data_IF_116689992223
#
_entry.id   IF_116689992223
#
_cell.length_a   1.000
_cell.length_b   1.000
_cell.length_c   1.000
_cell.angle_alpha   90.00
_cell.angle_beta   90.00
_cell.angle_gamma   90.00
#
_symmetry.space_group_name_H-M   'P 1'
#
loop_
_entity.id
_entity.type
_entity.pdbx_description
1 polymer ?
#
# COMPACT_ATOMS: atom_id res chain seq x y z
N UNK A 1 3.26 4.70 23.49
CA UNK A 1 3.55 5.54 22.40
C UNK A 1 4.86 4.62 21.79
N UNK A 2 4.97 3.97 20.71
CA UNK A 2 5.52 3.70 19.76
C UNK A 2 6.56 4.56 18.88
N UNK A 3 7.73 4.78 18.93
CA UNK A 3 9.18 5.70 18.86
C UNK A 3 8.63 5.45 16.81
N UNK A 4 8.61 6.82 16.64
CA UNK A 4 8.85 7.14 15.10
C UNK A 4 9.82 5.95 14.80
N UNK A 5 8.93 5.17 13.60
CA UNK A 5 9.43 4.07 12.54
C UNK A 5 9.63 4.57 11.83
N UNK A 6 10.53 4.76 10.96
CA UNK A 6 11.48 5.39 9.76
C UNK A 6 12.13 4.20 8.93
N UNK A 7 11.36 4.30 7.71
CA UNK A 7 11.92 3.17 6.73
C UNK A 7 12.17 3.61 5.60
N UNK A 8 13.04 2.99 4.79
CA UNK A 8 14.07 3.85 4.03
C UNK A 8 13.37 2.70 2.65
N UNK A 9 12.61 3.06 1.85
CA UNK A 9 12.28 2.07 0.43
C UNK A 9 12.94 2.28 -0.55
N UNK A 10 13.55 1.38 -1.18
CA UNK A 10 13.98 1.37 -2.90
C UNK A 10 13.40 0.21 -3.64
N UNK A 11 12.88 1.17 -4.64
CA UNK A 11 12.50 -0.03 -6.00
C UNK A 11 13.53 0.05 -7.03
N UNK A 12 14.69 -1.03 -7.31
CA UNK A 12 15.21 -1.05 -8.14
C UNK A 12 14.75 -1.42 -9.91
N UNK A 13 15.51 -1.04 -10.58
CA UNK A 13 15.29 -1.89 -12.30
C UNK A 13 16.86 -1.33 -12.44
N UNK A 14 17.24 -2.75 -13.31
CA UNK A 14 18.28 -2.71 -14.35
C UNK A 14 18.11 -3.18 -15.91
N UNK A 15 17.78 -2.33 -16.15
CA UNK A 15 18.27 -2.68 -17.93
C UNK A 15 17.36 -1.97 -18.77
N UNK A 16 18.18 -1.37 -19.75
CA UNK A 16 17.77 -0.60 -21.26
C UNK A 16 17.50 -1.72 -22.27
N UNK A 17 16.69 -1.54 -22.79
CA UNK A 17 16.02 -1.60 -24.62
C UNK A 17 14.45 -1.11 -24.79
N UNK A 18 14.73 0.04 -25.98
CA UNK A 18 13.79 0.62 -26.32
C UNK A 18 12.66 0.11 -27.18
N UNK A 19 11.34 0.01 -27.25
CA UNK A 19 10.60 -0.38 -27.74
C UNK A 19 9.10 0.08 -27.13
N UNK A 20 8.44 0.63 -28.25
CA UNK A 20 7.15 0.88 -27.89
C UNK A 20 5.88 -0.02 -27.75
N UNK A 21 5.22 0.91 -26.56
CA UNK A 21 3.65 1.40 -26.48
C UNK A 21 2.44 -0.06 -26.50
N UNK A 22 2.26 -0.63 -25.45
CA UNK A 22 0.59 -0.34 -25.09
C UNK A 22 0.60 -0.71 -23.67
N UNK A 23 0.16 -0.19 -22.88
CA UNK A 23 -0.22 0.13 -21.27
C UNK A 23 -1.77 -0.98 -20.93
N UNK A 24 -0.99 -1.76 -20.41
CA UNK A 24 -2.46 -3.19 -20.28
C UNK A 24 -2.56 -3.09 -18.92
N UNK A 25 -3.37 -2.07 -17.96
CA UNK A 25 -3.23 -1.86 -16.49
C UNK A 25 -3.81 -3.32 -15.65
N UNK A 26 -2.70 -4.56 -15.24
CA UNK A 26 -3.40 -5.54 -14.39
C UNK A 26 -3.42 -5.31 -13.35
N UNK A 27 -4.67 -4.44 -12.81
CA UNK A 27 -5.08 -4.34 -10.96
C UNK A 27 -4.99 -5.64 -10.24
N UNK A 28 -4.29 -6.16 -9.85
CA UNK A 28 -4.37 -7.26 -9.33
C UNK A 28 -5.15 -6.99 -7.82
N UNK A 29 -6.83 -7.11 -8.04
CA UNK A 29 -7.12 -6.79 -7.09
C UNK A 29 -6.81 -8.40 -5.52
N UNK A 30 -6.47 -7.62 -4.57
CA UNK A 30 -6.32 -8.29 -3.37
C UNK A 30 -7.83 -9.69 -3.22
N UNK A 31 -8.18 -10.42 -3.20
CA UNK A 31 -9.82 -11.02 -3.25
C UNK A 31 -8.64 -12.02 -2.15
N UNK A 32 -10.23 -11.31 -0.97
CA UNK A 32 -9.85 -11.90 0.38
C UNK A 32 -11.14 -12.86 0.58
N UNK A 33 -10.81 -14.10 -0.04
CA UNK A 33 -11.80 -15.26 0.37
C UNK A 33 -11.84 -16.17 1.83
N UNK A 34 -12.83 -15.82 2.33
CA UNK A 34 -13.30 -16.27 3.59
C UNK A 34 -13.64 -18.07 3.34
N UNK A 35 -12.41 -18.93 3.59
CA UNK A 35 -12.58 -20.10 3.66
C UNK A 35 -13.73 -20.51 5.06
N UNK A 36 -14.98 -21.65 4.95
CA UNK A 36 -15.52 -22.01 5.65
C UNK A 36 -14.13 -23.12 5.79
N UNK A 37 -13.65 -23.23 7.35
CA UNK A 37 -13.19 -24.64 7.46
C UNK A 37 -14.26 -25.59 7.68
N UNK A 38 -13.71 -26.90 7.08
CA UNK A 38 -14.49 -27.82 7.55
C UNK A 38 -13.76 -28.78 8.77
N UNK A 39 -13.95 -28.64 10.15
CA UNK A 39 -14.02 -29.50 11.21
C UNK A 39 -13.39 -30.89 11.22
N UNK A 40 -12.08 -30.91 11.50
CA UNK A 40 -11.20 -32.24 11.43
C UNK A 40 -10.41 -32.20 12.87
N UNK A 41 -11.04 -32.69 13.90
CA UNK A 41 -10.30 -33.21 15.52
C UNK A 41 -8.96 -33.55 15.07
N UNK A 42 -7.87 -33.39 16.02
CA UNK A 42 -6.72 -34.05 16.61
C UNK A 42 -6.05 -33.50 17.26
N UNK A 43 -5.78 -32.78 18.44
CA UNK A 43 -5.05 -32.33 19.34
C UNK A 43 -3.72 -32.82 19.16
N UNK A 44 -2.69 -31.77 18.32
CA UNK A 44 -1.24 -31.66 18.73
C UNK A 44 -0.58 -30.24 19.45
N UNK A 45 -0.16 -30.63 20.61
CA UNK A 45 0.36 -29.73 21.23
C UNK A 45 1.67 -29.14 20.84
N UNK A 46 1.46 -28.07 20.61
CA UNK A 46 2.44 -27.06 19.97
C UNK A 46 2.54 -26.13 21.38
N UNK A 47 4.14 -25.99 21.58
CA UNK A 47 4.56 -25.07 22.52
C UNK A 47 4.37 -24.13 22.33
N UNK A 48 3.80 -23.00 23.88
CA UNK A 48 3.51 -21.97 24.33
C UNK A 48 4.70 -20.79 23.16
N UNK A 49 4.08 -19.90 22.37
CA UNK A 49 5.15 -19.34 21.79
C UNK A 49 5.08 -17.30 23.20
N UNK A 50 5.90 -17.26 23.27
CA UNK A 50 6.19 -16.43 24.62
C UNK A 50 5.42 -15.11 23.98
N UNK A 51 4.83 -14.37 24.19
CA UNK A 51 3.91 -13.19 23.99
C UNK A 51 5.07 -11.98 24.37
N UNK A 52 5.66 -11.28 23.37
CA UNK A 52 6.95 -9.98 23.37
C UNK A 52 5.38 -9.05 23.81
N UNK A 53 5.51 -8.15 25.29
CA UNK A 53 4.48 -7.16 25.78
C UNK A 53 5.53 -6.18 25.97
N UNK A 54 5.64 -5.13 24.38
CA UNK A 54 6.42 -3.97 24.35
C UNK A 54 5.95 -2.89 25.89
N UNK A 55 6.67 -2.39 26.27
CA UNK A 55 6.39 -1.79 27.39
C UNK A 55 6.00 -0.62 27.16
N UNK A 56 4.74 0.02 27.66
CA UNK A 56 4.21 1.24 27.50
C UNK A 56 5.23 2.14 28.27
N UNK A 57 5.68 3.36 27.28
CA UNK A 57 6.13 4.75 28.32
C UNK A 57 5.03 5.45 28.28
N UNK A 58 4.59 5.64 29.78
CA UNK A 58 3.75 6.95 29.84
C UNK A 58 3.95 8.15 29.99
N UNK A 59 3.68 8.77 29.12
CA UNK A 59 4.12 10.24 29.16
C UNK A 59 3.14 11.07 29.95
N UNK A 60 3.27 11.83 31.22
CA UNK A 60 2.69 12.82 32.21
C UNK A 60 2.23 13.74 30.81
N UNK A 61 0.94 14.07 31.48
CA UNK A 61 0.15 14.87 30.56
C UNK A 61 0.63 16.53 30.68
N UNK A 62 1.07 16.84 30.59
CA UNK A 62 0.96 18.78 29.97
C UNK A 62 -0.27 19.18 29.52
N UNK A 63 -1.40 19.52 29.79
CA UNK A 63 -2.63 20.07 29.71
C UNK A 63 -2.45 21.15 28.56
N UNK A 64 -2.22 21.43 27.25
CA UNK A 64 -2.52 21.88 26.48
C UNK A 64 -4.11 22.65 26.04
N UNK A 65 -4.69 23.50 26.23
CA UNK A 65 -5.94 24.01 25.77
C UNK A 65 -5.82 24.89 24.65
N UNK A 66 -5.83 23.91 23.88
CA UNK A 66 -6.24 24.44 22.56
C UNK A 66 -7.45 24.81 22.13
N UNK A 67 -7.89 25.65 21.96
CA UNK A 67 -9.31 25.88 20.95
C UNK A 67 -9.65 24.63 20.01
N UNK A 68 -10.45 24.55 19.41
CA UNK A 68 -10.82 23.98 18.75
C UNK A 68 -11.08 24.44 17.32
N UNK A 69 -10.33 24.96 16.52
CA UNK A 69 -10.01 25.12 15.40
C UNK A 69 -10.17 24.35 14.08
N UNK A 70 -9.84 23.38 14.22
CA UNK A 70 -10.22 21.84 13.22
C UNK A 70 -11.66 20.91 13.47
N UNK A 71 -12.50 21.01 12.72
CA UNK A 71 -13.71 20.30 13.48
C UNK A 71 -13.75 19.20 11.92
N UNK A 72 -12.71 17.96 12.52
CA UNK A 72 -12.94 16.78 11.55
C UNK A 72 -14.57 16.55 12.66
N UNK A 73 -15.37 16.57 12.07
CA UNK A 73 -16.80 15.95 12.45
C UNK A 73 -16.74 14.82 13.47
N UNK A 74 -15.87 14.41 14.55
CA UNK A 74 -15.17 13.57 15.54
C UNK A 74 -16.59 12.72 16.12
N UNK A 75 -17.49 12.71 15.32
CA UNK A 75 -19.16 11.83 15.94
C UNK A 75 -19.17 10.38 14.76
N UNK A 76 -18.63 10.71 13.88
CA UNK A 76 -19.06 9.10 13.00
C UNK A 76 -18.29 8.99 11.32
N UNK A 77 -17.76 10.30 10.98
CA UNK A 77 -16.61 10.39 9.57
C UNK A 77 -15.78 11.04 10.16
N UNK A 78 -14.54 10.55 9.32
CA UNK A 78 -13.49 11.62 8.58
C UNK A 78 -14.25 12.33 7.50
N UNK A 79 -14.96 13.76 7.51
CA UNK A 79 -14.70 14.84 6.69
C UNK A 79 -14.20 15.66 6.73
N UNK A 80 -13.40 16.20 5.51
CA UNK A 80 -12.71 17.39 5.25
C UNK A 80 -13.45 18.45 5.40
N UNK A 81 -13.25 19.72 6.16
CA UNK A 81 -13.54 20.92 6.02
C UNK A 81 -13.03 21.33 4.73
N UNK A 82 -13.33 22.86 4.15
CA UNK A 82 -13.61 23.07 2.88
C UNK A 82 -11.61 23.29 2.77
N UNK A 83 -10.82 23.57 4.09
CA UNK A 83 -10.00 24.52 4.03
C UNK A 83 -9.62 24.15 5.79
N UNK A 84 -8.43 24.12 5.63
CA UNK A 84 -7.92 23.91 7.24
C UNK A 84 -6.33 23.85 7.61
N UNK A 85 -5.50 24.69 8.44
CA UNK A 85 -4.74 25.02 8.79
C UNK A 85 -4.11 23.37 8.79
N UNK A 86 -2.43 23.61 8.67
CA UNK A 86 -1.85 22.13 8.64
C UNK A 86 -0.37 22.38 8.43
N UNK A 87 -0.16 21.61 9.57
CA UNK A 87 1.60 21.41 10.01
C UNK A 87 2.20 20.02 10.00
N UNK A 88 3.24 19.96 10.20
CA UNK A 88 3.53 18.50 10.37
C UNK A 88 3.18 17.28 11.55
N UNK A 89 2.35 18.00 12.44
CA UNK A 89 2.17 17.53 13.49
C UNK A 89 0.63 16.87 13.41
N UNK A 90 -0.12 17.37 12.39
CA UNK A 90 -1.31 17.39 12.32
C UNK A 90 -2.34 16.56 12.23
N UNK A 91 -1.04 15.41 11.07
CA UNK A 91 -1.93 14.22 10.94
C UNK A 91 -2.12 13.21 12.17
N UNK A 92 -0.43 13.38 13.14
CA UNK A 92 -0.28 12.74 14.32
C UNK A 92 -1.30 13.16 15.18
N UNK A 93 -1.65 14.49 15.42
CA UNK A 93 -2.76 14.67 16.44
C UNK A 93 -4.23 14.05 16.13
N UNK A 94 -4.45 14.27 14.75
CA UNK A 94 -5.72 13.37 14.33
C UNK A 94 -5.74 12.41 14.82
N UNK A 95 -4.60 11.35 14.57
CA UNK A 95 -4.29 9.95 14.66
C UNK A 95 -4.64 9.68 15.85
N UNK A 96 -3.74 10.48 16.52
CA UNK A 96 -4.00 10.07 18.03
C UNK A 96 -5.36 10.67 19.19
N UNK A 97 -6.14 11.28 18.33
CA UNK A 97 -7.61 11.76 18.77
C UNK A 97 -8.69 10.26 18.43
N UNK A 98 -8.05 10.21 17.34
CA UNK A 98 -9.11 9.08 16.63
C UNK A 98 -8.50 7.74 17.33
N UNK A 99 -7.70 7.49 17.84
CA UNK A 99 -7.29 6.11 18.61
C UNK A 99 -8.03 6.23 19.80
N UNK A 100 -8.39 7.26 20.55
CA UNK A 100 -9.21 7.84 21.49
C UNK A 100 -10.75 7.51 21.50
N UNK A 101 -11.43 7.34 20.35
CA UNK A 101 -12.58 7.00 20.08
C UNK A 101 -12.76 5.91 19.67
N UNK A 102 -14.15 5.09 19.48
CA UNK A 102 -14.54 3.40 18.92
C UNK A 102 -14.32 4.11 17.57
N UNK A 103 -13.84 2.73 16.97
CA UNK A 103 -13.76 2.72 15.53
C UNK A 103 -14.94 2.61 14.82
N UNK A 104 -15.01 3.65 13.19
CA UNK A 104 -16.58 3.40 12.41
C UNK A 104 -16.19 2.90 11.45
N UNK A 105 -16.92 1.94 10.94
CA UNK A 105 -16.32 1.52 9.49
C UNK A 105 -16.77 3.01 8.95
N UNK A 106 -16.02 2.81 7.21
CA UNK A 106 -15.82 3.58 6.39
C UNK A 106 -16.88 3.58 5.27
N UNK A 107 -17.83 2.44 5.73
CA UNK A 107 -18.47 2.45 3.93
C UNK A 107 -19.51 3.65 4.23
N UNK A 108 -19.10 4.82 3.60
CA UNK A 108 -20.69 5.45 3.45
C UNK A 108 -21.34 5.21 1.78
N UNK A 109 -23.01 4.75 1.78
CA UNK A 109 -23.41 3.93 1.56
C UNK A 109 -22.84 4.67 -0.65
N UNK A 110 -22.10 3.76 -1.16
CA UNK A 110 -22.32 4.78 -2.80
C UNK A 110 -23.86 4.52 -3.37
N UNK A 111 -24.08 5.12 -4.11
CA UNK A 111 -25.23 5.04 -4.88
C UNK A 111 -25.65 3.53 -5.53
N UNK A 112 -26.46 2.75 -5.23
CA UNK A 112 -27.21 1.61 -5.38
C UNK A 112 -26.40 1.23 -6.74
N UNK A 113 -26.30 1.14 -7.75
CA UNK A 113 -25.64 1.28 -9.16
C UNK A 113 -24.37 1.28 -8.96
N UNK A 114 -23.63 2.29 -8.63
CA UNK A 114 -22.16 2.09 -8.69
C UNK A 114 -21.54 0.96 -7.87
N UNK A 115 -21.99 0.59 -6.46
CA UNK A 115 -21.76 -0.37 -5.42
C UNK A 115 -21.79 -1.58 -6.06
N UNK A 116 -22.78 -1.89 -7.43
CA UNK A 116 -22.70 -3.36 -7.65
C UNK A 116 -22.22 -3.44 -9.01
N UNK A 117 -21.05 -2.35 -9.68
CA UNK A 117 -20.69 -2.96 -10.93
C UNK A 117 -19.70 -3.73 -11.23
N UNK A 118 -19.14 -4.07 -11.94
CA UNK A 118 -18.23 -5.06 -12.85
C UNK A 118 -17.45 -4.69 -12.60
N UNK A 119 -16.11 -5.61 -12.93
CA UNK A 119 -14.57 -5.23 -13.36
C UNK A 119 -14.61 -4.45 -14.30
N UNK A 120 -15.18 -4.80 -15.22
CA UNK A 120 -15.06 -4.02 -16.51
C UNK A 120 -15.83 -2.61 -16.83
N UNK A 121 -17.48 -2.38 -16.14
CA UNK A 121 -17.54 -1.36 -15.82
C UNK A 121 -16.73 -0.27 -14.95
N UNK A 122 -15.83 -0.81 -14.00
CA UNK A 122 -15.09 -0.14 -12.90
C UNK A 122 -13.86 0.52 -13.92
N UNK A 123 -13.31 -0.75 -14.48
CA UNK A 123 -12.08 -0.03 -15.27
C UNK A 123 -12.51 0.81 -16.48
N UNK A 124 -13.98 1.11 -16.40
CA UNK A 124 -14.44 1.87 -17.54
C UNK A 124 -14.48 3.42 -17.07
N UNK A 125 -14.43 3.46 -16.03
CA UNK A 125 -14.11 5.04 -15.43
C UNK A 125 -12.80 5.31 -15.32
N UNK A 126 -12.40 6.25 -16.48
CA UNK A 126 -11.32 6.78 -16.53
C UNK A 126 -11.27 8.00 -16.03
N UNK A 127 -9.92 8.27 -14.95
CA UNK A 127 -9.57 9.95 -14.76
C UNK A 127 -9.19 10.48 -16.23
N UNK A 128 -9.74 11.56 -16.40
CA UNK A 128 -9.15 12.20 -17.59
C UNK A 128 -7.82 12.97 -17.48
N UNK A 129 -6.60 12.60 -18.20
CA UNK A 129 -5.83 13.28 -18.11
C UNK A 129 -5.46 14.39 -18.13
N UNK A 130 -6.05 15.32 -19.37
CA UNK A 130 -6.18 16.94 -19.53
C UNK A 130 -6.47 17.49 -18.19
N UNK A 131 -7.58 16.80 -16.93
CA UNK A 131 -8.02 16.94 -15.23
C UNK A 131 -7.14 16.99 -14.43
N UNK A 132 -5.45 16.02 -14.57
CA UNK A 132 -4.93 16.08 -13.80
C UNK A 132 -4.43 17.31 -12.78
N UNK A 133 -4.33 16.83 -11.61
CA UNK A 133 -3.93 18.18 -11.03
C UNK A 133 -2.53 18.59 -10.40
N UNK A 134 -2.18 19.79 -10.88
CA UNK A 134 -0.89 20.34 -11.02
C UNK A 134 -0.59 20.70 -12.54
N UNK A 135 -1.27 19.55 -14.03
CA UNK A 135 -0.96 19.80 -14.94
C UNK A 135 -0.93 20.57 -15.49
N UNK A 136 -1.72 21.82 -15.70
CA UNK A 136 -1.78 23.06 -15.71
C UNK A 136 -0.88 24.07 -15.62
N UNK A 137 -0.45 24.36 -14.58
CA UNK A 137 0.87 24.31 -13.99
C UNK A 137 2.10 24.47 -14.41
N UNK A 138 2.23 23.11 -14.96
CA UNK A 138 3.62 22.78 -15.19
C UNK A 138 4.97 22.25 -14.45
N UNK A 139 4.00 21.85 -13.05
CA UNK A 139 4.84 21.17 -11.63
C UNK A 139 5.25 19.66 -12.67
N UNK A 140 6.42 19.28 -11.87
CA UNK A 140 7.26 18.40 -12.30
C UNK A 140 6.28 16.87 -11.59
N UNK A 141 5.19 17.04 -10.77
CA UNK A 141 4.63 15.90 -10.59
C UNK A 141 2.91 16.30 -11.30
N UNK A 142 2.68 15.08 -11.38
CA UNK A 142 0.59 15.74 -11.91
C UNK A 142 0.05 14.26 -10.42
N UNK A 143 -1.02 14.88 -10.53
CA UNK A 143 -1.88 13.70 -9.66
C UNK A 143 -3.36 13.73 -10.25
N UNK A 144 -3.86 12.31 -10.18
CA UNK A 144 -5.12 11.65 -10.10
C UNK A 144 -5.63 11.49 -9.62
N UNK A 145 -6.92 10.81 -9.76
CA UNK A 145 -7.56 10.31 -8.92
C UNK A 145 -8.56 8.68 -8.91
N UNK A 146 -8.97 7.89 -8.26
CA UNK A 146 -9.51 7.33 -8.54
C UNK A 146 -11.05 7.29 -7.95
N UNK A 147 -12.37 6.74 -8.78
CA UNK A 147 -13.50 6.93 -8.60
C UNK A 147 -13.78 5.16 -7.23
N UNK A 148 -14.77 5.76 -7.01
CA UNK A 148 -15.02 4.49 -5.94
C UNK A 148 -16.27 3.77 -6.47
N UNK A 149 -16.35 2.16 -6.58
CA UNK A 149 -17.18 1.40 -7.01
C UNK A 149 -16.53 0.12 -6.85
N UNK A 150 -17.21 -1.02 -7.22
CA UNK A 150 -16.90 -2.74 -7.55
C UNK A 150 -16.32 -3.20 -5.91
N UNK A 151 -15.65 -3.40 -5.91
CA UNK A 151 -14.79 -3.46 -4.25
C UNK A 151 -13.86 -2.04 -3.61
N UNK A 152 -13.34 -1.37 -4.38
CA UNK A 152 -13.17 -0.14 -3.79
C UNK A 152 -14.10 0.94 -3.38
N UNK A 153 -14.59 0.33 -2.10
CA UNK A 153 -15.89 0.94 -1.48
C UNK A 153 -15.78 2.24 -1.00
N UNK A 154 -14.64 1.93 0.07
CA UNK A 154 -14.25 2.87 1.07
C UNK A 154 -13.89 4.70 0.23
N UNK A 155 -14.58 5.00 1.23
CA UNK A 155 -14.71 6.65 0.91
C UNK A 155 -13.07 7.12 1.93
N UNK A 156 -12.32 7.79 0.88
CA UNK A 156 -11.03 8.78 0.91
C UNK A 156 -11.06 9.66 0.99
N UNK A 157 -10.80 10.90 2.25
CA UNK A 157 -10.51 12.07 2.01
C UNK A 157 -9.20 12.76 1.23
N UNK A 158 -9.24 13.49 0.48
CA UNK A 158 -8.13 13.81 0.10
C UNK A 158 -8.01 15.51 0.35
N UNK A 159 -6.56 15.79 0.68
CA UNK A 159 -6.46 17.52 0.08
C UNK A 159 -4.95 17.81 0.22
N UNK A 160 -5.30 19.00 -0.83
CA UNK A 160 -3.95 19.68 -1.37
C UNK A 160 -3.42 20.43 -0.20
N UNK A 161 -1.83 20.27 0.30
CA UNK A 161 -1.27 21.44 0.96
C UNK A 161 -0.37 22.05 0.03
N UNK A 162 -0.80 23.15 0.38
CA UNK A 162 0.11 24.56 0.35
C UNK A 162 0.22 25.46 1.26
N UNK A 163 2.09 25.92 1.70
CA UNK A 163 2.34 26.14 2.71
C UNK A 163 1.75 25.45 3.97
N UNK A 164 0.75 26.28 4.76
CA UNK A 164 0.64 25.64 6.17
C UNK A 164 -1.02 25.98 6.08
N UNK A 165 -1.68 25.52 4.64
CA UNK A 165 -2.70 25.27 4.57
C UNK A 165 -3.12 24.20 3.19
N UNK A 166 -4.49 23.42 3.80
CA UNK A 166 -5.14 22.28 3.72
C UNK A 166 -6.09 22.32 2.71
N UNK A 167 -6.55 21.88 1.36
CA UNK A 167 -7.75 22.43 0.87
C UNK A 167 -8.46 21.38 0.33
N UNK A 168 -9.86 20.81 0.92
CA UNK A 168 -10.21 19.43 0.74
C UNK A 168 -10.41 19.25 -0.59
N UNK A 169 -10.10 18.34 -1.74
CA UNK A 169 -10.16 18.17 -2.88
C UNK A 169 -11.47 17.43 -2.77
N UNK A 170 -12.98 18.21 -2.91
CA UNK A 170 -14.13 17.50 -2.95
C UNK A 170 -14.39 16.68 -4.37
N UNK A 171 -15.14 15.66 -4.50
CA UNK A 171 -15.38 14.88 -5.83
C UNK A 171 -16.09 15.40 -6.97
N UNK A 172 -15.50 15.38 -8.06
CA UNK A 172 -16.04 15.74 -9.33
C UNK A 172 -16.02 15.19 -10.48
N UNK A 173 -17.04 14.55 -10.75
CA UNK A 173 -17.75 13.75 -11.61
C UNK A 173 -16.72 14.15 -13.33
N UNK A 174 -16.78 15.44 -12.99
CA UNK A 174 -16.54 16.23 -14.51
C UNK A 174 -14.71 15.85 -14.46
N UNK A 175 -14.25 15.38 -13.80
CA UNK A 175 -12.86 14.79 -13.42
C UNK A 175 -12.77 12.90 -14.12
N UNK A 176 -13.56 12.76 -14.57
CA UNK A 176 -13.73 11.46 -15.01
C UNK A 176 -14.82 11.28 -16.20
N UNK A 177 -14.13 10.43 -17.20
CA UNK A 177 -14.67 9.94 -18.21
C UNK A 177 -15.50 8.38 -18.02
N UNK A 178 -16.59 8.30 -18.16
CA UNK A 178 -17.03 6.98 -18.70
C UNK A 178 -17.15 6.48 -19.71
N UNK A 179 -16.49 5.08 -20.52
CA UNK A 179 -16.82 4.39 -21.04
C UNK A 179 -18.39 3.92 -21.97
N UNK A 180 -18.53 3.06 -22.83
CA UNK A 180 -19.66 3.16 -23.15
C UNK A 180 -20.09 1.55 -22.26
N UNK A 181 -19.09 0.60 -21.42
CA UNK A 181 -19.58 -0.52 -20.86
C UNK A 181 -20.62 -0.08 -19.49
N UNK A 182 -20.28 0.96 -18.65
CA UNK A 182 -20.79 1.59 -17.76
C UNK A 182 -22.30 1.95 -18.00
N UNK A 183 -23.24 1.24 -18.12
CA UNK A 183 -24.11 1.73 -18.05
C UNK A 183 -25.27 2.83 -17.25
N UNK A 184 -24.73 3.35 -15.94
CA UNK A 184 -25.15 4.37 -16.06
C UNK A 184 -24.61 5.39 -16.13
N UNK A 185 -25.18 6.91 -15.38
CA UNK A 185 -24.36 8.37 -15.47
C UNK A 185 -23.58 8.06 -13.75
N UNK A 186 -22.24 8.60 -14.21
CA UNK A 186 -21.72 9.08 -12.74
C UNK A 186 -22.39 9.83 -12.05
N UNK A 187 -22.33 10.13 -10.94
CA UNK A 187 -22.89 11.06 -9.81
C UNK A 187 -22.65 12.02 -9.67
N UNK A 188 -23.63 13.47 -9.41
CA UNK A 188 -22.88 14.63 -9.43
C UNK A 188 -22.90 14.97 -7.61
N UNK A 189 -23.26 14.05 -7.16
CA UNK A 189 -23.11 15.01 -5.64
C UNK A 189 -21.72 14.33 -5.30
N UNK A 190 -20.71 14.50 -4.01
CA UNK A 190 -19.45 14.68 -3.57
C UNK A 190 -19.68 13.01 -2.96
N UNK A 191 -18.99 12.06 -3.69
CA UNK A 191 -19.21 10.65 -3.19
C UNK A 191 -17.45 10.33 -2.62
N UNK A 192 -16.94 11.36 -2.92
CA UNK A 192 -15.69 11.27 -2.15
C UNK A 192 -14.39 10.50 -3.43
N UNK A 193 -12.96 9.84 -3.09
CA UNK A 193 -12.49 9.10 -3.77
C UNK A 193 -11.84 7.78 -3.37
N UNK A 194 -11.52 6.59 -4.16
CA UNK A 194 -11.05 5.36 -3.88
C UNK A 194 -9.85 5.38 -3.16
N UNK A 195 -9.02 6.31 -3.82
CA UNK A 195 -7.59 6.32 -3.83
C UNK A 195 -7.18 7.90 -4.72
N UNK A 196 -5.58 7.64 -4.34
CA UNK A 196 -5.14 8.43 -5.48
C UNK A 196 -3.23 7.69 -6.18
N UNK A 197 -3.28 8.47 -7.17
CA UNK A 197 -2.03 7.81 -7.83
C UNK A 197 -1.17 9.26 -8.61
N UNK A 198 -0.01 9.13 -8.15
CA UNK A 198 0.97 10.20 -8.56
C UNK A 198 1.52 10.07 -9.71
N UNK A 199 1.77 10.71 -10.67
CA UNK A 199 2.55 10.83 -12.18
C UNK A 199 4.31 11.80 -11.99
N UNK A 200 5.04 10.88 -12.61
CA UNK A 200 6.43 12.18 -12.85
C UNK A 200 7.23 11.70 -13.81
N UNK A 201 7.77 12.25 -15.03
CA UNK A 201 8.44 11.92 -16.17
C UNK A 201 9.65 11.21 -15.80
N UNK A 202 8.83 9.76 -15.93
CA UNK A 202 10.09 8.81 -14.87
C UNK A 202 11.03 8.34 -15.96
N UNK A 203 10.15 7.89 -16.67
CA UNK A 203 11.19 6.92 -18.51
C UNK A 203 11.44 7.92 -19.45
N UNK A 204 10.27 8.96 -19.98
CA UNK A 204 10.41 10.00 -20.51
C UNK A 204 10.15 11.60 -19.99
N UNK A 205 10.95 12.66 -20.48
CA UNK A 205 10.30 13.55 -20.05
C UNK A 205 9.21 14.10 -21.03
N UNK A 206 8.76 13.84 -21.70
CA UNK A 206 7.54 14.42 -22.60
C UNK A 206 6.34 12.93 -22.12
N UNK A 207 6.66 12.24 -21.12
CA UNK A 207 5.31 11.75 -20.74
C UNK A 207 5.27 11.24 -19.00
N UNK A 208 4.04 11.58 -18.46
CA UNK A 208 4.36 11.15 -17.19
C UNK A 208 4.03 9.92 -16.94
N UNK A 209 4.88 8.89 -16.71
CA UNK A 209 4.67 7.79 -15.89
C UNK A 209 3.70 8.09 -14.65
N UNK A 210 3.01 6.71 -14.07
CA UNK A 210 2.12 6.40 -12.76
C UNK A 210 3.48 6.16 -11.82
N UNK A 211 3.89 6.90 -11.62
CA UNK A 211 5.22 6.70 -10.04
C UNK A 211 4.60 5.58 -8.95
N UNK A 212 3.17 6.28 -8.33
CA UNK A 212 3.05 5.62 -7.37
C UNK A 212 1.62 5.67 -7.04
N UNK A 213 0.92 4.75 -6.00
CA UNK A 213 -0.88 4.62 -6.56
C UNK A 213 -0.82 3.96 -4.74
N UNK A 214 -1.77 4.77 -4.27
CA UNK A 214 -2.29 4.15 -3.13
C UNK A 214 -3.97 3.48 -2.85
N UNK A 215 -4.17 2.59 -3.61
CA UNK A 215 -5.83 2.45 -3.54
C UNK A 215 -6.23 1.04 -2.57
N UNK A 216 -6.98 0.67 -1.71
CA UNK A 216 -7.50 -0.08 -1.26
C UNK A 216 -6.88 -0.59 0.66
N UNK A 217 -7.27 -0.50 1.34
CA UNK A 217 -6.64 -0.65 2.72
C UNK A 217 -5.57 0.39 2.82
N UNK A 218 -4.26 0.11 2.79
CA UNK A 218 -3.34 0.37 3.38
C UNK A 218 -2.14 0.08 2.15
N UNK A 219 -2.71 -0.48 1.46
CA UNK A 219 -1.77 -0.70 -0.07
C UNK A 219 -1.41 0.55 -0.66
N UNK A 220 0.34 0.41 -1.30
CA UNK A 220 0.96 1.19 -1.50
C UNK A 220 1.44 0.51 -2.93
N UNK A 221 2.26 1.34 -4.20
CA UNK A 221 2.81 0.75 -5.26
C UNK A 221 3.37 1.98 -5.86
N UNK A 222 4.85 1.66 -6.29
CA UNK A 222 5.84 2.44 -6.47
C UNK A 222 6.85 1.80 -7.78
N UNK A 223 7.06 2.63 -8.54
CA UNK A 223 8.09 2.15 -9.63
C UNK A 223 9.43 2.40 -10.23
N UNK A 224 10.29 1.97 -10.30
CA UNK A 224 11.50 2.59 -10.83
C UNK A 224 11.61 2.60 -12.47
N UNK A 225 12.35 3.36 -12.51
CA UNK A 225 12.77 3.67 -14.23
C UNK A 225 12.88 2.16 -14.82
N UNK A 226 12.32 2.02 -15.61
CA UNK A 226 11.81 0.61 -16.90
C UNK A 226 11.16 -0.07 -16.17
N UNK A 227 10.46 -0.18 -14.75
CA UNK A 227 9.79 -1.24 -14.19
C UNK A 227 8.06 -1.05 -14.56
N UNK A 228 7.50 -2.23 -14.52
CA UNK A 228 5.83 -2.30 -14.63
C UNK A 228 5.66 -2.73 -13.21
N UNK A 229 4.29 -2.90 -12.64
CA UNK A 229 4.04 -3.08 -11.39
C UNK A 229 3.98 -4.24 -10.80
N UNK A 230 4.51 -4.63 -9.91
CA UNK A 230 4.04 -5.97 -9.61
C UNK A 230 3.82 -6.06 -8.12
N UNK A 231 4.50 -6.35 -6.98
CA UNK A 231 4.41 -6.73 -5.90
C UNK A 231 4.25 -4.71 -5.01
N UNK A 232 3.57 -5.10 -3.99
CA UNK A 232 3.10 -3.79 -3.24
C UNK A 232 3.62 -3.74 -1.71
N UNK A 233 3.61 -2.56 -1.24
CA UNK A 233 3.71 -2.41 0.36
C UNK A 233 2.18 -2.19 0.95
N UNK A 234 2.14 -2.87 2.08
CA UNK A 234 1.08 -1.86 3.07
C UNK A 234 1.69 -1.04 4.78
N UNK A 235 0.52 -0.31 4.51
CA UNK A 235 0.88 0.57 6.04
C UNK A 235 1.50 -0.33 7.19
N UNK A 236 0.71 -1.28 7.35
CA UNK A 236 0.55 -2.00 8.52
C UNK A 236 -0.25 -3.19 8.45
N UNK A 237 0.26 -4.48 8.73
CA UNK A 237 -0.40 -5.36 8.82
C UNK A 237 -0.70 -6.12 10.22
N UNK A 238 -1.76 -7.00 10.83
CA UNK A 238 -1.97 -7.41 11.80
C UNK A 238 -2.48 -8.49 11.92
N UNK A 239 -2.94 -9.69 12.28
CA UNK A 239 -2.95 -11.02 12.57
C UNK A 239 -2.46 -11.69 11.09
N UNK A 240 -1.63 -11.56 10.02
CA UNK A 240 -1.72 -12.10 8.67
C UNK A 240 -1.76 -13.36 8.72
N UNK A 241 -2.12 -14.22 7.78
CA UNK A 241 -2.74 -15.78 7.65
C UNK A 241 -3.06 -15.52 9.25
N UNK A 242 -3.71 -15.45 10.27
CA UNK A 242 -4.05 -15.75 11.08
C UNK A 242 -5.79 -16.62 10.78
N UNK A 243 -5.68 -17.86 12.05
CA UNK A 243 -7.00 -18.62 11.78
C UNK A 243 -8.37 -17.69 11.72
N UNK A 244 -8.39 -16.52 12.84
CA UNK A 244 -9.32 -16.33 13.01
C UNK A 244 -9.63 -14.66 12.54
N UNK A 245 -8.86 -14.48 11.75
CA UNK A 245 -8.72 -13.81 10.35
C UNK A 245 -7.64 -12.63 10.64
N UNK A 246 -7.42 -11.90 9.10
CA UNK A 246 -6.52 -10.81 9.28
C UNK A 246 -7.12 -9.67 9.48
N UNK A 247 -6.67 -8.44 10.11
CA UNK A 247 -7.14 -7.41 10.03
C UNK A 247 -6.51 -6.27 9.04
N UNK A 248 -7.23 -5.70 8.01
CA UNK A 248 -6.86 -4.58 7.52
C UNK A 248 -7.08 -2.96 7.38
N UNK A 249 -5.51 -2.88 8.01
CA UNK A 249 -5.91 -1.09 8.41
C UNK A 249 -6.18 -0.14 6.94
N UNK A 250 -7.30 0.70 6.91
CA UNK A 250 -7.32 1.29 6.34
C UNK A 250 -6.23 2.98 6.24
N UNK A 251 -5.74 3.18 4.80
CA UNK A 251 -5.90 4.92 4.78
C UNK A 251 -6.67 5.71 4.36
N UNK A 252 -7.31 6.15 5.56
CA UNK A 252 -8.54 7.04 5.45
C UNK A 252 -8.62 8.14 4.83
N UNK A 253 -7.46 8.99 4.63
CA UNK A 253 -7.43 10.27 4.53
C UNK A 253 -5.64 10.51 4.13
N UNK A 254 -5.92 11.44 3.19
CA UNK A 254 -4.62 11.73 2.47
C UNK A 254 -4.26 13.17 2.61
N UNK A 255 -3.03 13.85 2.97
CA UNK A 255 -2.95 15.45 2.27
C UNK A 255 -1.90 15.20 1.62
N UNK A 256 -1.64 15.70 0.45
CA UNK A 256 -0.57 15.88 -0.80
C UNK A 256 -0.04 17.36 -0.68
N UNK A 257 1.10 17.16 -0.44
CA UNK A 257 1.85 18.72 -0.33
C UNK A 257 1.86 19.11 -2.53
N UNK A 258 1.75 20.33 -2.35
CA UNK A 258 1.99 21.15 -3.70
C UNK A 258 3.68 20.96 -3.82
N UNK A 259 4.39 20.39 -4.83
CA UNK A 259 5.52 20.32 -4.88
C UNK A 259 5.76 21.54 -5.39
N UNK A 260 7.38 22.00 -5.60
CA UNK A 260 7.98 22.78 -5.97
C UNK A 260 8.43 22.92 -7.53
N UNK A 261 8.48 23.73 -8.32
CA UNK A 261 8.74 23.92 -9.88
C UNK A 261 9.78 22.92 -10.26
N UNK A 262 11.12 23.33 -8.97
CA UNK A 262 12.43 22.34 -9.32
C UNK A 262 12.43 21.25 -8.65
N UNK A 263 11.37 20.27 -7.65
CA UNK A 263 10.90 19.19 -6.56
C UNK A 263 11.14 17.84 -7.45
N UNK A 264 12.56 17.39 -7.00
CA UNK A 264 12.55 15.75 -6.82
C UNK A 264 12.18 15.03 -6.04
N UNK A 265 11.27 15.34 -5.03
CA UNK A 265 10.12 14.94 -4.00
C UNK A 265 8.69 15.47 -3.91
N UNK A 266 8.28 14.39 -3.63
CA UNK A 266 6.73 14.86 -3.18
C UNK A 266 6.46 14.17 -2.01
N UNK A 267 5.74 14.64 -1.19
CA UNK A 267 5.14 14.74 0.31
C UNK A 267 3.53 14.08 0.61
N UNK A 268 3.59 12.88 0.39
CA UNK A 268 1.86 12.63 1.52
C UNK A 268 2.06 12.28 2.53
N UNK A 269 0.89 12.51 3.38
CA UNK A 269 0.81 12.41 4.25
C UNK A 269 -0.57 11.38 4.46
N UNK A 270 -0.52 10.59 5.42
CA UNK A 270 -1.47 9.59 5.17
C UNK A 270 -2.46 9.46 6.87
N UNK A 271 -3.45 9.24 7.19
CA UNK A 271 -3.89 8.79 8.19
C UNK A 271 -4.46 7.38 8.25
N UNK A 272 -4.18 6.62 9.02
CA UNK A 272 -3.91 5.32 8.96
C UNK A 272 -5.59 4.86 10.01
N UNK A 273 -6.27 4.28 10.11
CA UNK A 273 -7.19 3.94 10.94
C UNK A 273 -7.62 2.28 10.70
N UNK A 274 -8.04 1.66 11.73
CA UNK A 274 -8.69 0.18 12.01
C UNK A 274 -9.47 -0.06 13.52
N UNK A 275 -10.13 -0.92 13.76
CA UNK A 275 -10.60 -1.28 14.76
C UNK A 275 -9.53 -1.26 15.88
N UNK A 276 -8.17 -1.95 15.94
CA UNK A 276 -7.17 -1.83 16.74
C UNK A 276 -6.42 -0.84 17.12
N UNK A 277 -6.27 0.24 15.91
CA UNK A 277 -5.33 1.18 15.85
C UNK A 277 -5.68 2.19 15.11
N UNK A 278 -4.92 2.85 15.25
CA UNK A 278 -5.15 4.57 14.15
C UNK A 278 -3.73 5.07 14.02
N UNK A 279 -3.26 5.50 13.12
CA UNK A 279 -1.80 6.31 12.50
C UNK A 279 -1.88 7.12 11.67
N UNK A 280 -0.89 7.85 12.39
CA UNK A 280 -0.22 8.95 11.18
C UNK A 280 1.23 8.43 10.27
N UNK A 281 1.17 9.08 8.70
CA UNK A 281 1.85 8.39 8.14
C UNK A 281 2.60 9.56 7.28
N UNK A 282 3.69 9.84 7.20
CA UNK A 282 4.48 10.49 6.02
C UNK A 282 5.37 10.13 5.37
N UNK A 283 5.17 9.75 3.87
CA UNK A 283 6.00 9.32 2.74
C UNK A 283 6.48 10.57 2.26
N UNK A 284 7.68 10.40 1.97
CA UNK A 284 8.82 11.69 1.14
C UNK A 284 9.24 10.37 0.02
N UNK A 285 8.92 10.34 -1.33
CA UNK A 285 9.16 10.11 -2.56
C UNK A 285 9.84 10.84 -3.16
N UNK A 286 11.63 10.08 -3.50
CA UNK A 286 12.10 10.78 -4.50
C UNK A 286 12.43 9.66 -5.84
N UNK A 287 11.68 9.67 -7.09
CA UNK A 287 11.82 8.96 -8.35
C UNK A 287 12.92 8.96 -8.83
N UNK A 288 13.53 8.26 -9.34
CA UNK A 288 15.14 7.57 -9.92
C UNK A 288 15.12 6.32 -10.20
N UNK A 289 16.15 5.97 -11.30
CA UNK A 289 16.43 4.58 -11.42
C UNK A 289 15.77 3.55 -10.25
N UNK A 290 16.69 3.76 -8.79
CA UNK A 290 15.28 3.02 -7.70
C UNK A 290 14.47 4.63 -7.45
N UNK A 291 13.52 4.43 -7.31
CA UNK A 291 12.56 5.15 -6.21
C UNK A 291 12.62 4.87 -4.43
N UNK A 292 13.13 5.97 -4.04
CA UNK A 292 13.15 6.23 -2.91
C UNK A 292 12.18 6.27 -2.35
N UNK A 293 11.63 5.68 -1.16
CA UNK A 293 10.63 6.16 -0.50
C UNK A 293 10.94 6.37 1.09
N UNK A 294 11.22 7.35 1.91
CA UNK A 294 11.05 7.33 3.39
C UNK A 294 9.57 7.49 3.44
N UNK A 295 9.76 6.48 4.89
CA UNK A 295 8.43 6.42 5.58
C UNK A 295 8.74 6.77 6.91
N UNK A 296 7.63 7.58 7.30
CA UNK A 296 7.29 8.10 9.11
C UNK A 296 6.15 7.27 9.11
N UNK A 297 6.26 6.64 10.03
CA UNK A 297 4.80 6.17 10.58
C UNK A 297 4.50 6.59 12.42
N UNK A 298 3.52 7.13 12.79
CA UNK A 298 3.25 6.87 14.69
C UNK A 298 2.08 6.06 14.62
N UNK A 299 2.09 5.27 15.59
CA UNK A 299 0.83 4.50 15.74
C UNK A 299 0.23 4.63 16.76
N UNK A 300 -1.06 4.59 17.45
CA UNK A 300 -1.94 4.57 18.24
C UNK A 300 -2.39 3.42 18.54
N UNK A 301 -1.93 2.43 19.08
CA UNK A 301 -3.03 1.58 19.63
C UNK A 301 -4.01 1.81 20.32
N UNK A 302 -5.65 1.10 19.84
CA UNK A 302 -6.57 1.25 20.69
C UNK A 302 -6.62 0.18 21.52
N UNK A 303 -6.19 -1.28 21.57
CA UNK A 303 -5.95 -2.08 22.19
C UNK A 303 -4.83 -2.87 22.05
N UNK A 304 -4.53 -3.71 23.16
CA UNK A 304 -2.99 -4.25 22.96
C UNK A 304 -2.71 -5.16 21.63
N UNK A 305 -1.80 -4.92 20.78
CA UNK A 305 -2.01 -5.14 19.12
C UNK A 305 -0.77 -6.66 19.46
N UNK A 306 -1.18 -7.50 18.62
CA UNK A 306 -0.55 -8.70 18.68
C UNK A 306 -0.60 -8.99 17.11
N UNK A 307 0.70 -9.69 17.03
CA UNK A 307 1.49 -10.04 15.22
C UNK A 307 0.79 -8.99 14.84
N UNK A 308 1.59 -8.14 14.88
CA UNK A 308 2.24 -6.95 14.34
C UNK A 308 3.64 -7.52 13.24
N UNK A 309 2.94 -6.74 12.20
CA UNK A 309 3.69 -6.35 10.78
C UNK A 309 4.06 -5.18 10.25
N UNK A 310 5.20 -5.25 10.66
CA UNK A 310 6.01 -3.68 10.46
C UNK A 310 6.43 -3.59 8.90
N UNK A 311 6.11 -2.56 8.22
CA UNK A 311 6.72 -2.16 6.60
C UNK A 311 6.52 -4.00 6.05
N UNK A 312 4.92 -4.53 5.66
CA UNK A 312 4.84 -5.43 5.02
C UNK A 312 4.63 -5.27 3.55
N UNK A 313 5.41 -6.42 2.85
CA UNK A 313 5.56 -6.68 1.45
C UNK A 313 4.28 -7.85 0.78
N UNK A 314 3.57 -7.26 -0.30
CA UNK A 314 2.68 -8.03 -0.69
C UNK A 314 3.20 -8.67 -1.84
N UNK A 315 3.40 -9.80 -2.24
CA UNK A 315 3.78 -10.33 -3.50
C UNK A 315 3.19 -11.56 -4.14
N UNK A 316 3.25 -12.04 -5.96
CA UNK A 316 2.62 -13.19 -6.33
C UNK A 316 3.75 -14.07 -6.68
N UNK A 317 3.81 -15.51 -6.35
CA UNK A 317 4.73 -16.54 -6.40
C UNK A 317 4.06 -18.01 -6.95
N UNK A 318 3.95 -18.24 -8.42
CA UNK A 318 3.35 -19.26 -9.20
C UNK A 318 4.55 -20.64 -8.96
N UNK A 319 4.92 -20.09 -9.60
CA UNK A 319 6.21 -21.11 -10.08
C UNK A 319 7.49 -20.87 -10.54
N UNK A 320 8.65 -21.27 -10.11
CA UNK A 320 9.77 -21.33 -11.02
C UNK A 320 10.97 -22.13 -11.37
N UNK A 321 11.36 -22.30 -12.22
CA UNK A 321 12.52 -23.55 -12.74
C UNK A 321 12.41 -24.20 -12.07
N UNK A 322 13.16 -24.16 -10.48
CA UNK A 322 13.03 -24.64 -9.23
C UNK A 322 11.90 -25.37 -8.33
N UNK A 323 11.06 -25.10 -8.74
CA UNK A 323 9.61 -25.32 -8.02
C UNK A 323 8.41 -25.67 -8.65
N UNK A 324 8.40 -26.13 -10.32
CA UNK A 324 7.30 -26.43 -10.91
C UNK A 324 6.92 -27.40 -10.72
N UNK A 325 5.80 -27.35 -10.06
CA UNK A 325 4.50 -28.82 -10.03
C UNK A 325 3.92 -28.76 -10.59
N UNK A 326 4.06 -29.75 -11.76
CA UNK A 326 2.95 -30.43 -12.74
C UNK A 326 2.03 -29.39 -13.44
N UNK A 327 2.48 -28.48 -13.65
CA UNK A 327 1.43 -27.25 -14.44
C UNK A 327 1.70 -27.38 -15.72
N UNK A 328 1.03 -27.26 -16.42
CA UNK A 328 0.91 -27.27 -17.92
C UNK A 328 1.03 -25.85 -18.60
N UNK A 329 1.97 -25.31 -17.86
CA UNK A 329 2.07 -23.90 -18.55
C UNK A 329 3.87 -23.55 -18.96
N UNK A 330 3.49 -23.20 -20.75
CA UNK A 330 4.88 -23.27 -21.40
C UNK A 330 5.58 -22.26 -20.36
N UNK A 331 5.15 -21.55 -19.82
CA UNK A 331 6.11 -20.33 -19.38
C UNK A 331 7.24 -20.55 -18.32
N UNK A 332 8.25 -20.52 -18.63
CA UNK A 332 9.66 -21.22 -17.33
C UNK A 332 9.30 -20.93 -15.68
N UNK A 333 8.40 -19.55 -15.85
CA UNK A 333 8.68 -18.94 -14.40
C UNK A 333 7.49 -17.83 -14.19
N UNK A 334 6.38 -18.02 -13.21
CA UNK A 334 5.64 -16.73 -13.24
C UNK A 334 5.53 -16.55 -11.70
N UNK A 335 6.12 -15.66 -11.51
CA UNK A 335 6.29 -14.50 -9.96
C UNK A 335 6.79 -12.98 -9.94
N UNK A 336 6.46 -12.20 -9.49
CA UNK A 336 6.42 -11.09 -9.23
C UNK A 336 7.52 -10.65 -8.10
N UNK A 337 8.48 -11.35 -7.44
CA UNK A 337 9.42 -12.03 -6.48
C UNK A 337 10.02 -13.36 -6.54
N UNK A 338 11.05 -13.49 -6.51
CA UNK A 338 11.53 -14.96 -6.60
C UNK A 338 12.00 -15.39 -5.45
N UNK A 339 12.54 -13.99 -4.31
CA UNK A 339 12.60 -14.72 -2.97
C UNK A 339 12.85 -13.52 -1.81
N UNK A 340 12.82 -13.84 -0.57
CA UNK A 340 13.18 -12.57 0.76
C UNK A 340 14.82 -12.75 0.43
N UNK A 341 14.71 -11.48 0.52
CA UNK A 341 16.54 -11.24 1.34
C UNK A 341 16.31 -10.90 2.45
N UNK A 342 17.45 -11.07 3.47
CA UNK A 342 17.63 -10.56 4.57
C UNK A 342 19.05 -10.09 5.01
N UNK A 343 18.91 -9.03 5.54
CA UNK A 343 21.01 -8.58 5.99
C UNK A 343 20.19 -8.65 7.23
N UNK A 344 20.68 -9.53 8.03
CA UNK A 344 20.57 -9.21 9.55
C UNK A 344 21.23 -8.04 10.17
N UNK A 345 21.09 -8.07 11.28
CA UNK A 345 21.79 -7.17 12.83
C UNK A 345 23.22 -7.58 12.77
N UNK A 346 23.48 -8.73 12.45
CA UNK A 346 25.14 -9.50 12.42
C UNK A 346 25.41 -8.71 11.57
N UNK A 347 24.99 -8.49 10.24
CA UNK A 347 25.60 -8.59 8.22
C UNK A 347 25.82 -9.31 7.78
N UNK A 348 25.06 -10.79 8.17
CA UNK A 348 24.83 -11.27 7.26
C UNK A 348 23.68 -11.67 6.47
N UNK A 349 24.24 -12.46 5.22
CA UNK A 349 22.75 -11.88 3.77
C UNK A 349 22.23 -13.39 3.60
N UNK A 350 20.88 -13.17 4.19
CA UNK A 350 19.90 -15.11 4.06
C UNK A 350 18.75 -14.13 2.36
N UNK A 351 19.22 -15.45 1.92
CA UNK A 351 18.58 -15.44 0.28
C UNK A 351 17.61 -16.67 0.55
N UNK A 352 16.21 -16.36 0.87
CA UNK A 352 15.16 -17.45 1.24
C UNK A 352 14.84 -17.67 0.03
N UNK A 353 14.38 -18.66 -1.03
CA UNK A 353 13.81 -18.99 -2.49
C UNK A 353 12.30 -18.58 -2.11
N UNK A 354 10.99 -18.40 -2.44
CA UNK A 354 10.24 -18.36 -2.05
C UNK A 354 9.45 -19.37 -3.05
N UNK A 355 7.93 -20.02 -2.44
CA UNK A 355 7.70 -20.83 -2.87
C UNK A 355 6.27 -21.20 -2.89
N UNK A 356 5.22 -21.99 -3.66
CA UNK A 356 4.09 -21.79 -3.55
C UNK A 356 3.66 -23.43 -3.05
N UNK A 357 3.34 -23.36 -1.39
CA UNK A 357 3.27 -25.00 -0.60
C UNK A 357 1.93 -25.06 -1.35
N UNK A 358 1.90 -26.51 -0.79
CA UNK A 358 0.62 -26.95 -0.73
C UNK A 358 -0.45 -26.85 0.79
N UNK A 359 0.14 -26.11 1.10
CA UNK A 359 -0.60 -25.52 2.88
C UNK A 359 0.15 -24.51 3.06
N UNK A 360 -0.15 -23.59 3.79
CA UNK A 360 -0.10 -22.51 4.59
C UNK A 360 1.36 -22.24 5.01
N UNK A 361 2.57 -22.03 5.01
CA UNK A 361 3.84 -22.02 5.39
C UNK A 361 3.99 -20.59 5.97
N UNK A 362 4.49 -20.43 7.30
CA UNK A 362 5.05 -19.64 8.05
C UNK A 362 6.39 -19.53 8.20
N UNK A 363 7.54 -18.63 7.88
CA UNK A 363 8.68 -18.79 8.47
C UNK A 363 8.87 -17.65 8.68
N UNK A 364 9.54 -17.69 9.99
CA UNK A 364 9.71 -17.00 10.88
C UNK A 364 11.47 -16.53 11.16
N UNK A 365 12.26 -15.31 10.70
CA UNK A 365 13.91 -15.06 11.22
C UNK A 365 13.93 -14.70 12.05
N UNK A 366 14.21 -14.53 13.46
CA UNK A 366 14.71 -14.23 14.88
C UNK A 366 15.86 -13.40 14.33
N UNK A 367 15.83 -12.21 14.84
CA UNK A 367 16.78 -11.02 14.53
C UNK A 367 16.76 -10.19 15.76
N UNK A 368 18.01 -9.29 16.12
CA UNK A 368 17.86 -7.95 16.88
C UNK A 368 18.51 -6.94 15.98
N UNK A 369 17.76 -6.06 15.38
CA UNK A 369 17.73 -4.65 14.64
C UNK A 369 18.02 -5.25 13.08
N UNK A 370 17.60 -5.72 12.79
CA UNK A 370 17.57 -5.72 11.18
C UNK A 370 18.13 -5.12 10.51
N UNK A 371 19.18 -5.23 9.29
CA UNK A 371 19.59 -4.14 8.90
C UNK A 371 18.58 -3.76 7.46
N UNK A 372 18.35 -5.17 6.69
CA UNK A 372 17.14 -4.94 5.94
C UNK A 372 16.67 -5.98 5.78
N UNK A 373 15.30 -6.03 4.79
CA UNK A 373 14.71 -6.72 4.24
C UNK A 373 14.39 -6.80 2.99
N UNK A 374 13.58 -7.55 2.34
CA UNK A 374 12.79 -7.41 0.65
C UNK A 374 12.76 -8.06 -0.19
N UNK A 375 11.56 -8.65 -0.74
CA UNK A 375 10.90 -9.37 -1.65
C UNK A 375 12.00 -8.99 -3.16
N UNK A 376 12.66 -10.02 -3.40
CA UNK A 376 13.91 -9.38 -4.85
C UNK A 376 13.41 -10.26 -5.88
N UNK A 377 13.26 -9.66 -6.88
CA UNK A 377 12.94 -9.78 -8.60
C UNK A 377 14.20 -10.09 -9.09
N UNK A 378 15.10 -11.41 -9.19
CA UNK A 378 16.70 -11.71 -9.57
C UNK A 378 16.37 -11.65 -11.08
N UNK A 379 15.67 -12.55 -11.44
CA UNK A 379 15.71 -12.68 -13.42
C UNK A 379 15.26 -11.72 -14.10
N UNK A 380 16.12 -11.19 -15.00
CA UNK A 380 15.43 -9.94 -15.76
C UNK A 380 15.48 -10.16 -17.05
N UNK A 381 15.64 -11.70 -17.74
CA UNK A 381 15.68 -11.84 -19.02
C UNK A 381 13.91 -12.14 -19.55
N UNK A 382 13.37 -11.84 -20.77
CA UNK A 382 12.48 -12.26 -21.00
C UNK A 382 12.41 -13.79 -21.22
N UNK A 383 13.08 -14.20 -21.73
CA UNK A 383 13.64 -15.87 -21.70
C UNK A 383 12.91 -16.64 -20.33
N UNK A 384 13.39 -15.95 -19.50
CA UNK A 384 13.13 -16.55 -18.03
C UNK A 384 11.20 -16.69 -17.94
N UNK A 385 10.95 -16.23 -18.39
CA UNK A 385 9.32 -16.06 -18.60
C UNK A 385 8.55 -16.13 -19.70
N UNK A 386 8.78 -15.38 -20.70
CA UNK A 386 8.35 -15.92 -22.33
C UNK A 386 6.92 -14.99 -21.95
N UNK A 387 6.35 -14.17 -20.84
CA UNK A 387 5.22 -14.11 -20.98
C UNK A 387 4.77 -12.33 -21.70
N UNK A 388 4.42 -11.86 -22.90
CA UNK A 388 4.18 -10.16 -23.44
C UNK A 388 3.32 -9.97 -22.59
N UNK A 389 2.16 -10.27 -21.95
CA UNK A 389 1.44 -9.20 -21.57
C UNK A 389 1.61 -8.70 -19.77
N UNK A 390 2.22 -10.04 -18.91
CA UNK A 390 2.67 -9.66 -17.68
C UNK A 390 4.17 -8.96 -16.96
N UNK A 391 5.08 -9.10 -18.59
CA UNK A 391 5.99 -8.72 -18.23
C UNK A 391 7.22 -8.77 -17.18
N UNK A 392 6.89 -10.26 -16.19
CA UNK A 392 7.65 -10.39 -15.08
C UNK A 392 8.95 -9.78 -15.10
N UNK A 393 9.57 -10.15 -16.14
CA UNK A 393 10.92 -9.49 -16.14
C UNK A 393 11.50 -8.26 -15.54
N UNK A 394 10.30 -7.59 -16.04
CA UNK A 394 10.13 -6.22 -14.85
C UNK A 394 10.00 -5.69 -14.47
N UNK A 395 8.81 -6.72 -13.59
CA UNK A 395 8.90 -6.77 -11.91
C UNK A 395 9.87 -5.92 -11.30
N UNK A 396 9.43 -4.92 -9.93
CA UNK A 396 10.64 -4.27 -9.26
C UNK A 396 10.86 -5.58 -8.37
N UNK A 397 11.89 -4.93 -7.65
CA UNK A 397 11.86 -5.90 -6.28
C UNK A 397 11.86 -4.35 -5.13
N UNK A 398 11.55 -4.60 -4.22
CA UNK A 398 11.29 -3.86 -3.20
C UNK A 398 12.18 -3.95 -2.13
N UNK A 399 13.24 -3.49 -1.12
CA UNK A 399 13.61 -3.38 -0.38
C UNK A 399 13.68 -2.13 0.72
N UNK A 400 13.37 -2.67 1.75
CA UNK A 400 13.20 -2.11 3.38
C UNK A 400 14.43 -1.87 4.11
N UNK A 401 14.99 -0.52 4.64
CA UNK A 401 15.82 -0.41 5.59
C UNK A 401 15.34 -0.11 6.35
N UNK A 402 15.43 -0.32 7.79
CA UNK A 402 15.00 0.59 8.96
C UNK A 402 16.06 1.25 9.47
N UNK A 403 15.19 2.36 10.11
CA UNK A 403 15.97 3.61 10.29
C UNK A 403 16.14 3.29 11.88
N UNK A 404 17.04 3.53 12.55
CA UNK A 404 17.42 3.14 13.99
C UNK A 404 17.43 1.96 14.15
N UNK A 405 17.64 1.64 15.81
CA UNK A 405 17.37 0.13 15.80
C UNK A 405 15.42 0.08 16.70
N UNK A 406 15.51 -1.80 15.27
CA UNK A 406 14.03 -1.76 15.87
C UNK A 406 13.89 -2.89 16.90
N UNK A 407 15.02 -3.04 17.66
CA UNK A 407 14.97 -4.03 18.54
C UNK A 407 15.14 -5.35 18.39
N UNK A 408 14.49 -6.15 19.39
CA UNK A 408 14.81 -7.91 18.93
C UNK A 408 12.92 -7.88 18.17
N UNK A 409 13.07 -8.72 17.40
CA UNK A 409 11.77 -9.17 16.47
C UNK A 409 12.36 -10.50 15.90
N UNK A 410 11.37 -10.17 14.34
CA UNK A 410 11.56 -11.20 13.11
C UNK A 410 11.24 -11.01 12.31
N UNK A 411 11.96 -11.35 10.77
CA UNK A 411 11.35 -10.91 9.64
C UNK A 411 10.95 -12.29 9.12
N UNK A 412 9.36 -12.06 8.74
CA UNK A 412 8.51 -13.27 8.65
C UNK A 412 8.24 -13.51 7.29
N UNK A 413 8.49 -14.18 6.48
CA UNK A 413 7.75 -15.04 5.52
C UNK A 413 6.03 -16.00 5.63
N UNK A 414 5.05 -14.88 4.66
CA UNK A 414 4.16 -16.35 4.58
C UNK A 414 3.61 -16.31 3.55
N UNK A 415 3.94 -17.71 3.03
CA UNK A 415 3.65 -18.56 1.52
C UNK A 415 1.94 -19.49 1.57
N UNK A 416 1.19 -18.45 0.88
CA UNK A 416 -0.36 -18.99 0.99
C UNK A 416 -0.40 -19.80 -0.41
N UNK A 417 -1.20 -21.17 -0.42
CA UNK A 417 -1.08 -21.83 -1.48
C UNK A 417 -2.40 -21.04 -2.23
N UNK A 418 -1.71 -21.01 -3.99
CA UNK A 418 -2.54 -20.37 -5.15
C UNK A 418 -2.19 -21.55 -6.29
N UNK A 419 -3.11 -20.90 -6.87
CA UNK A 419 -3.51 -22.11 -7.85
C UNK A 419 -3.52 -20.96 -9.34
N UNK A 420 -3.18 -19.76 -8.85
CA UNK A 420 -3.76 -18.68 -10.07
C UNK A 420 -2.55 -17.25 -9.47
N UNK A 421 -2.28 -16.87 -10.96
CA UNK A 421 -1.29 -15.70 -11.04
C UNK A 421 -1.83 -14.48 -10.34
N UNK A 422 -2.90 -14.57 -10.53
CA UNK A 422 -3.83 -13.01 -10.28
C UNK A 422 -3.67 -12.69 -8.81
N UNK A 423 -3.92 -13.80 -7.92
CA UNK A 423 -3.80 -13.26 -6.53
C UNK A 423 -2.23 -13.36 -5.85
N UNK A 424 -2.27 -12.53 -5.01
CA UNK A 424 -0.64 -12.16 -4.03
C UNK A 424 -0.90 -13.37 -2.86
N UNK A 425 -0.04 -14.13 -2.97
CA UNK A 425 0.19 -15.06 -1.93
C UNK A 425 1.53 -15.24 -1.32
N UNK A 426 2.12 -14.44 -1.31
CA UNK A 426 3.19 -13.79 -0.47
C UNK A 426 3.43 -12.73 0.27
N UNK A 427 3.46 -12.78 1.31
CA UNK A 427 3.51 -11.62 2.77
C UNK A 427 5.13 -11.70 3.46
N UNK A 428 5.83 -10.63 3.49
CA UNK A 428 7.46 -10.49 4.20
C UNK A 428 7.18 -9.37 4.63
#
# INVERSE_FOLDING_TARGET
MVSLLSCRTSVSSHTVIKGLTRLSLAIAAGLCFTLAAQESNSPTTVPSSSSVTIPLQTYTDETVTVKPQNTLDTQTKVRFAKTANFDADSVVKIARRLSQTAYVDLKDPLPAGLAKISYDEYRDIRFKPEASIWKAEGLPYQMQLFHRGFYFQDLIEIALVEGNQATHLAYNSEFFSAGDVLSQKLPTQDIGYSGLRIHYPLNNPAYFDELMVFQGASYFRALGKGSDYGLSSRGLALNTAEPEGEEFPIFRAFWVERPNTDSNLIVVHALLDSPSVAGAYRFSVRPGDNTHIDVEATLFPRVDLVKVGLAPSTSMFLHSMNGRQNTDDFRPEVHDSDALLILNGRGERLWRPLANPKQLQVSAFMDNSPQGFGLIQRERSFDAYQDLEAHYERRPSLWVEPVGNWGAGEVVLTEIPTDSEIHDNIVG
#
